data_IF_234451531508
#
_entry.id   IF_234451531508
#
_cell.length_a   1.000
_cell.length_b   1.000
_cell.length_c   1.000
_cell.angle_alpha   90.00
_cell.angle_beta   90.00
_cell.angle_gamma   90.00
#
_symmetry.space_group_name_H-M   'P 1'
#
loop_
_entity.id
_entity.type
_entity.pdbx_description
1 polymer ?
#
# COMPACT_ATOMS: atom_id res chain seq x y z
N UNK A 1 -14.95 11.07 -12.53
CA UNK A 1 -14.96 10.90 -14.45
C UNK A 1 -13.89 11.04 -16.09
N UNK A 2 -13.73 12.64 -15.97
CA UNK A 2 -13.01 12.62 -17.08
C UNK A 2 -11.48 12.11 -17.56
N UNK A 3 -11.16 12.06 -16.28
CA UNK A 3 -9.59 11.71 -15.84
C UNK A 3 -9.64 10.08 -16.03
N UNK A 4 -10.19 9.48 -15.65
CA UNK A 4 -10.83 7.92 -15.78
C UNK A 4 -11.11 7.60 -17.03
N UNK A 5 -11.83 8.24 -18.00
CA UNK A 5 -12.30 7.83 -19.32
C UNK A 5 -10.73 8.73 -20.31
N UNK A 6 -10.36 8.94 -19.87
CA UNK A 6 -8.57 9.48 -20.55
C UNK A 6 -7.60 8.07 -20.37
N UNK A 7 -7.08 8.11 -19.33
CA UNK A 7 -7.05 7.06 -18.39
C UNK A 7 -7.08 5.67 -19.32
N UNK A 8 -8.27 5.10 -19.52
CA UNK A 8 -8.97 4.58 -20.42
C UNK A 8 -8.53 4.25 -22.02
N UNK A 9 -8.43 5.63 -22.35
CA UNK A 9 -8.06 5.32 -23.77
C UNK A 9 -6.58 4.85 -24.04
N UNK A 10 -5.63 5.94 -22.49
CA UNK A 10 -4.45 5.35 -23.19
C UNK A 10 -4.09 4.19 -22.86
N UNK A 11 -4.63 3.31 -21.97
CA UNK A 11 -4.24 1.98 -21.14
C UNK A 11 -5.13 1.30 -22.57
N UNK A 12 -5.94 1.45 -23.15
CA UNK A 12 -6.53 0.72 -24.05
C UNK A 12 -5.65 0.64 -25.25
N UNK A 13 -5.15 2.00 -25.94
CA UNK A 13 -3.98 2.17 -27.03
C UNK A 13 -3.22 1.33 -26.46
N UNK A 14 -2.45 1.58 -25.55
CA UNK A 14 -0.89 0.63 -24.96
C UNK A 14 -1.18 -0.68 -25.44
N UNK A 15 -2.63 -1.22 -24.97
CA UNK A 15 -2.38 -2.63 -24.89
C UNK A 15 -2.66 -3.47 -26.67
N UNK A 16 -2.82 -2.27 -27.24
CA UNK A 16 -3.34 -2.29 -28.59
C UNK A 16 -2.50 -2.15 -29.51
N UNK A 17 -1.18 -1.23 -29.11
CA UNK A 17 -0.44 -0.95 -29.94
C UNK A 17 1.21 -2.14 -29.94
N UNK A 18 1.06 -3.18 -29.26
CA UNK A 18 1.72 -3.98 -28.70
C UNK A 18 2.90 -3.51 -27.99
N UNK A 19 2.99 -2.67 -27.46
CA UNK A 19 3.95 -1.79 -26.44
C UNK A 19 3.27 -2.45 -25.11
N UNK A 20 3.86 -3.61 -24.26
CA UNK A 20 3.29 -3.98 -23.17
C UNK A 20 3.73 -2.67 -22.27
N UNK A 21 2.46 -2.69 -21.28
CA UNK A 21 2.76 -1.70 -20.67
C UNK A 21 4.33 -1.80 -19.81
N UNK A 22 5.19 -0.73 -19.29
CA UNK A 22 6.06 -1.01 -18.46
C UNK A 22 5.99 -0.80 -16.89
N UNK A 23 6.83 -0.90 -16.30
CA UNK A 23 6.60 -1.64 -14.63
C UNK A 23 5.71 0.35 -14.15
N UNK A 24 6.44 1.15 -14.76
CA UNK A 24 5.87 2.41 -14.26
C UNK A 24 5.26 2.69 -14.99
N UNK A 25 4.39 2.33 -16.05
CA UNK A 25 3.26 2.92 -16.39
C UNK A 25 1.37 2.18 -15.77
N UNK A 26 2.22 1.22 -15.86
CA UNK A 26 0.97 -0.05 -14.40
C UNK A 26 1.01 0.95 -13.22
N UNK A 27 2.26 1.03 -12.58
CA UNK A 27 2.13 1.71 -11.32
C UNK A 27 1.36 2.87 -11.41
N UNK A 28 1.22 3.62 -12.61
CA UNK A 28 0.83 5.14 -12.42
C UNK A 28 -1.14 4.77 -12.90
N UNK A 29 -1.24 3.86 -13.73
CA UNK A 29 -2.69 3.20 -13.93
C UNK A 29 -3.38 2.44 -12.95
N UNK A 30 -2.54 2.17 -11.51
CA UNK A 30 -3.44 1.32 -10.66
C UNK A 30 -3.26 2.52 -9.76
N UNK A 31 -2.40 3.64 -9.11
CA UNK A 31 -3.05 4.96 -8.91
C UNK A 31 -4.12 5.38 -9.40
N UNK A 32 -3.79 5.91 -10.56
CA UNK A 32 -5.18 6.83 -11.16
C UNK A 32 -6.54 5.88 -10.87
N UNK A 33 -6.65 4.52 -11.22
CA UNK A 33 -7.98 4.16 -11.34
C UNK A 33 -8.10 3.86 -9.71
N UNK A 34 -7.30 3.79 -9.09
CA UNK A 34 -7.60 3.89 -7.59
C UNK A 34 -8.06 5.08 -7.20
N UNK A 35 -7.86 5.96 -7.30
CA UNK A 35 -7.96 7.54 -7.14
C UNK A 35 -9.20 8.04 -7.80
N UNK A 36 -9.71 7.34 -8.73
CA UNK A 36 -11.47 7.19 -9.86
C UNK A 36 -11.84 6.79 -9.12
N UNK A 37 -11.90 5.76 -8.25
CA UNK A 37 -13.39 4.75 -7.96
C UNK A 37 -13.50 3.73 -8.06
N UNK A 38 -11.90 3.13 -9.30
CA UNK A 38 -12.04 2.24 -10.01
C UNK A 38 -11.09 1.12 -9.44
N UNK A 39 -11.29 0.41 -8.31
CA UNK A 39 -10.51 -0.37 -7.17
C UNK A 39 -10.41 -1.63 -8.39
N UNK A 40 -11.23 -2.06 -8.78
CA UNK A 40 -11.55 -3.27 -9.59
C UNK A 40 -10.56 -2.81 -10.55
N UNK A 41 -10.58 -1.87 -11.86
CA UNK A 41 -9.68 -2.00 -12.62
C UNK A 41 -8.05 -1.83 -12.44
N UNK A 42 -7.75 -1.06 -11.14
CA UNK A 42 -6.35 -1.32 -10.17
C UNK A 42 -5.89 -2.38 -10.35
N UNK A 43 -6.79 -3.76 -9.67
CA UNK A 43 -6.48 -4.64 -9.46
C UNK A 43 -6.29 -5.54 -10.67
N UNK A 44 -7.00 -5.26 -11.65
CA UNK A 44 -6.63 -5.91 -13.10
C UNK A 44 -5.77 -5.67 -13.36
N UNK A 45 -5.34 -4.26 -13.66
CA UNK A 45 -3.66 -3.69 -13.76
C UNK A 45 -2.83 -4.52 -13.41
N UNK A 46 -2.95 -4.82 -11.82
CA UNK A 46 -2.02 -5.25 -11.19
C UNK A 46 -1.63 -6.65 -11.77
N UNK A 47 -2.62 -7.54 -11.31
CA UNK A 47 -2.92 -8.99 -11.95
C UNK A 47 -2.53 -9.57 -13.62
N UNK A 48 -2.39 -8.32 -14.40
CA UNK A 48 -1.65 -8.20 -15.86
C UNK A 48 -0.43 -8.07 -15.88
N UNK A 49 0.27 -7.75 -15.05
CA UNK A 49 1.57 -7.30 -15.04
C UNK A 49 2.67 -8.25 -14.97
N UNK A 50 3.61 -8.76 -15.71
CA UNK A 50 4.78 -9.88 -16.02
C UNK A 50 4.87 -9.42 -14.92
N UNK A 51 5.72 -8.64 -14.19
CA UNK A 51 6.76 -8.56 -12.92
C UNK A 51 6.28 -7.56 -12.20
N UNK A 52 5.96 -7.83 -11.06
CA UNK A 52 5.63 -7.07 -9.46
C UNK A 52 6.59 -6.32 -8.54
N UNK A 53 6.92 -5.10 -8.73
CA UNK A 53 8.40 -4.97 -7.28
C UNK A 53 7.51 -4.11 -6.07
N UNK A 54 7.89 -3.70 -4.88
CA UNK A 54 7.40 -2.84 -3.92
C UNK A 54 6.77 -1.73 -4.61
N UNK A 55 7.01 -1.00 -5.29
CA UNK A 55 6.10 -0.03 -5.95
C UNK A 55 4.82 -0.27 -6.64
N UNK A 56 4.68 -1.60 -7.02
CA UNK A 56 3.35 -1.97 -7.86
C UNK A 56 2.35 -2.53 -6.46
N UNK A 57 3.29 -2.96 -5.65
CA UNK A 57 2.21 -3.81 -4.66
C UNK A 57 1.82 -2.29 -3.73
N UNK A 58 2.87 -1.74 -2.90
CA UNK A 58 2.65 -0.58 -2.63
C UNK A 58 1.38 0.55 -2.95
N UNK A 59 1.56 0.54 -3.79
CA UNK A 59 0.50 1.45 -4.64
C UNK A 59 -1.00 0.79 -4.97
N UNK A 60 -1.13 -0.58 -5.45
CA UNK A 60 -2.49 -1.16 -5.06
C UNK A 60 -3.26 -1.41 -3.58
N UNK A 61 -1.87 -1.70 -2.35
CA UNK A 61 -2.32 -1.38 -1.00
C UNK A 61 -2.72 0.36 -0.77
N UNK A 62 -2.19 0.95 -1.28
CA UNK A 62 -2.64 2.29 -0.84
C UNK A 62 -3.65 2.67 -1.28
N UNK A 63 -4.03 2.07 -2.44
CA UNK A 63 -5.82 2.58 -3.20
C UNK A 63 -6.47 1.81 -2.62
N UNK A 64 -6.30 0.42 -1.87
CA UNK A 64 -7.22 -0.57 -1.24
C UNK A 64 -7.76 0.45 0.39
N UNK A 65 -6.49 1.17 1.35
CA UNK A 65 -6.42 1.94 1.93
C UNK A 65 -7.80 3.28 1.59
N UNK A 66 -7.40 3.74 0.13
CA UNK A 66 -8.35 4.92 -0.18
C UNK A 66 -9.79 4.73 -0.44
N UNK A 67 -9.81 3.59 -0.81
CA UNK A 67 -10.91 3.21 -1.15
C UNK A 67 -11.64 2.57 0.26
N UNK A 68 -11.30 2.77 1.22
CA UNK A 68 -11.27 2.06 2.49
C UNK A 68 -11.85 0.36 2.93
N UNK A 69 -11.42 -0.05 1.93
CA UNK A 69 -10.86 -1.39 2.12
C UNK A 69 -9.84 -1.90 2.88
N UNK A 70 -9.46 -1.50 4.04
CA UNK A 70 -8.38 -1.86 4.63
C UNK A 70 -8.03 -3.52 5.17
N UNK A 71 -9.00 -4.22 4.83
CA UNK A 71 -8.50 -5.72 5.02
C UNK A 71 -8.07 -6.06 3.75
N UNK A 72 -8.30 -5.73 2.29
CA UNK A 72 -7.61 -5.68 1.30
C UNK A 72 -6.42 -5.31 1.02
N UNK A 73 -6.05 -4.69 1.78
CA UNK A 73 -4.11 -3.52 2.13
C UNK A 73 -3.65 -4.81 2.82
N UNK A 74 -4.05 -5.24 4.10
CA UNK A 74 -3.29 -6.40 5.11
C UNK A 74 -3.40 -7.67 4.27
N UNK A 75 -4.32 -7.64 3.74
CA UNK A 75 -4.54 -9.38 2.76
C UNK A 75 -3.03 -9.37 1.76
N UNK A 76 -3.22 -7.95 0.85
CA UNK A 76 -2.25 -7.99 -0.21
C UNK A 76 -1.01 -7.68 0.38
N UNK A 77 -0.55 -7.33 1.39
CA UNK A 77 0.99 -7.38 2.67
C UNK A 77 0.80 -8.62 2.78
N UNK A 78 -0.19 -9.67 3.23
CA UNK A 78 1.02 -11.35 3.29
C UNK A 78 1.16 -11.39 2.20
N UNK A 79 -0.09 -11.77 0.96
CA UNK A 79 0.82 -11.95 -0.28
C UNK A 79 1.75 -11.57 -0.59
N UNK A 80 1.58 -10.20 -0.61
CA UNK A 80 3.45 -9.71 -0.85
C UNK A 80 4.54 -10.22 -0.36
N UNK A 81 4.55 -11.01 0.90
CA UNK A 81 5.05 -11.69 1.62
C UNK A 81 5.57 -13.27 1.08
N UNK A 82 4.66 -13.72 0.17
CA UNK A 82 3.99 -14.62 -0.10
C UNK A 82 5.32 -15.17 -1.66
N UNK A 83 5.09 -13.79 -2.35
CA UNK A 83 5.84 -13.39 -3.16
C UNK A 83 7.22 -13.02 -3.80
N UNK A 84 7.68 -13.47 -2.66
CA UNK A 84 9.18 -12.81 -1.57
C UNK A 84 9.69 -11.12 -2.22
N UNK A 85 8.88 -10.62 -2.02
CA UNK A 85 9.09 -8.94 -2.31
C UNK A 85 9.13 -8.68 -0.58
N UNK A 86 10.19 -8.07 -0.82
CA UNK A 86 10.25 -7.15 0.80
C UNK A 86 9.71 -5.66 0.56
N UNK A 87 9.06 -5.41 1.95
CA UNK A 87 8.27 -4.16 2.20
C UNK A 87 9.17 -2.84 1.97
N UNK A 88 9.17 -1.44 1.72
CA UNK A 88 9.40 -0.37 2.38
C UNK A 88 9.12 0.44 2.91
N UNK A 89 9.23 1.46 3.08
CA UNK A 89 8.97 1.96 4.29
C UNK A 89 6.86 2.58 4.12
N UNK A 90 6.93 2.92 2.76
CA UNK A 90 5.90 3.28 2.79
C UNK A 90 4.93 1.70 2.57
N UNK A 91 5.31 0.32 2.11
CA UNK A 91 4.50 -0.16 2.54
C UNK A 91 3.87 -0.40 4.18
N UNK A 92 4.90 -0.38 4.79
CA UNK A 92 4.64 -0.50 6.38
C UNK A 92 3.62 1.29 6.55
N UNK A 93 4.50 2.16 6.15
CA UNK A 93 3.12 2.99 6.83
C UNK A 93 1.68 2.89 6.01
N UNK A 94 1.17 2.25 5.09
CA UNK A 94 -0.18 1.86 4.29
C UNK A 94 -0.59 1.07 5.18
N UNK A 95 0.18 0.04 5.90
CA UNK A 95 -0.62 -0.68 6.58
C UNK A 95 -0.93 -0.81 8.24
N UNK A 96 0.09 -0.23 8.17
CA UNK A 96 -0.14 0.40 9.78
C UNK A 96 -1.43 1.55 10.48
N UNK A 97 -1.35 2.28 8.93
CA UNK A 97 -2.73 3.46 9.01
C UNK A 97 -3.63 2.04 8.88
N UNK A 98 -3.59 1.13 8.00
CA UNK A 98 -4.87 0.22 7.86
C UNK A 98 -5.57 -0.32 9.17
N UNK A 99 -3.87 -0.71 10.23
CA UNK A 99 -4.19 -1.47 11.52
C UNK A 99 -5.00 -0.14 12.38
N UNK A 100 -4.37 0.42 12.42
CA UNK A 100 -4.92 1.68 13.14
C UNK A 100 -6.52 2.44 12.88
N UNK A 101 -6.78 2.46 11.66
CA UNK A 101 -8.57 2.51 11.11
C UNK A 101 -9.15 1.21 11.98
N UNK A 102 -8.39 0.16 11.60
CA UNK A 102 -9.54 -1.49 11.89
C UNK A 102 -9.44 -1.43 13.41
N UNK A 103 -8.52 -0.41 14.50
CA UNK A 103 -8.62 -0.93 15.50
C UNK A 103 -8.21 -2.18 15.74
N UNK A 104 -7.30 -3.08 14.79
CA UNK A 104 -6.16 -4.22 15.24
C UNK A 104 -4.85 -4.26 15.29
N UNK A 105 -4.98 -3.79 16.79
CA UNK A 105 -3.36 -3.81 17.30
C UNK A 105 -2.53 -5.34 17.70
N UNK A 106 -2.94 -6.37 17.59
CA UNK A 106 -1.92 -7.39 16.78
C UNK A 106 -1.64 -7.34 15.69
N UNK A 107 -2.00 -6.85 14.74
CA UNK A 107 -1.72 -7.01 13.14
C UNK A 107 -0.49 -5.90 12.88
N UNK A 108 -0.90 -4.73 13.87
CA UNK A 108 0.14 -3.63 14.17
C UNK A 108 1.34 -4.05 14.79
N UNK A 109 1.06 -4.83 15.46
CA UNK A 109 2.50 -5.51 16.47
C UNK A 109 3.16 -6.19 15.92
N UNK A 110 2.59 -7.05 14.90
CA UNK A 110 3.43 -7.96 13.57
C UNK A 110 3.80 -7.23 13.38
N UNK A 111 3.73 -6.18 12.24
CA UNK A 111 4.17 -5.48 11.29
C UNK A 111 5.10 -4.25 11.70
N UNK A 112 5.25 -4.12 13.28
CA UNK A 112 5.85 -3.19 13.57
C UNK A 112 7.42 -4.06 13.95
N UNK A 113 7.17 -5.70 14.60
CA UNK A 113 8.20 -6.52 14.64
C UNK A 113 8.81 -6.66 13.68
N UNK A 114 7.73 -6.87 12.09
CA UNK A 114 9.00 -7.17 10.98
C UNK A 114 9.33 -5.76 10.51
N UNK A 115 9.06 -4.51 10.75
CA UNK A 115 9.75 -3.38 10.85
C UNK A 115 10.99 -3.37 11.49
N UNK A 116 11.39 -3.75 12.70
CA UNK A 116 12.12 -3.95 13.78
C UNK A 116 13.34 -5.10 13.03
N UNK A 117 12.49 -5.94 12.43
CA UNK A 117 13.74 -7.19 11.61
C UNK A 117 14.17 -6.74 10.68
N UNK A 118 13.70 -5.42 10.01
CA UNK A 118 14.32 -4.98 8.30
C UNK A 118 15.27 -3.94 8.33
N UNK A 119 14.97 -3.07 9.93
CA UNK A 119 15.83 -1.99 10.13
C UNK A 119 15.20 -0.84 9.59
N UNK A 120 13.74 -0.87 9.12
CA UNK A 120 12.98 0.38 8.95
C UNK A 120 12.15 1.19 10.11
N UNK A 121 12.69 0.86 11.16
CA UNK A 121 12.32 1.89 12.44
C UNK A 121 12.22 2.83 12.43
N UNK A 122 13.21 3.13 11.94
CA UNK A 122 13.97 5.07 11.90
C UNK A 122 13.18 5.75 11.14
N UNK A 123 12.76 5.09 9.93
CA UNK A 123 12.22 5.62 8.95
C UNK A 123 10.85 6.85 9.05
N UNK A 124 11.01 8.18 8.77
CA UNK A 124 9.66 9.06 9.84
C UNK A 124 8.37 8.36 9.25
N UNK A 125 8.24 8.15 8.25
CA UNK A 125 6.91 7.93 7.19
C UNK A 125 6.57 6.72 8.24
N UNK A 126 7.14 5.78 8.70
CA UNK A 126 7.36 4.62 9.72
C UNK A 126 6.68 4.86 10.76
N UNK A 127 7.99 5.37 11.73
CA UNK A 127 7.24 5.99 12.95
C UNK A 127 6.07 7.16 13.08
N UNK A 128 6.04 7.69 12.24
CA UNK A 128 4.32 8.78 12.14
C UNK A 128 3.54 7.57 12.07
N UNK A 129 3.54 6.93 11.23
CA UNK A 129 2.89 5.46 10.99
C UNK A 129 1.95 4.52 12.24
N UNK A 130 3.50 4.47 12.97
CA UNK A 130 3.70 3.45 14.02
C UNK A 130 2.78 4.41 15.59
N UNK A 131 2.75 5.53 15.35
CA UNK A 131 2.75 7.04 16.33
C UNK A 131 0.74 7.02 16.30
N UNK A 132 0.33 6.70 14.79
CA UNK A 132 -0.96 7.06 14.39
C UNK A 132 -1.37 5.74 14.94
N UNK A 133 -0.92 4.46 15.13
CA UNK A 133 -1.49 3.38 14.94
C UNK A 133 -1.56 3.17 16.11
N UNK A 134 -1.09 2.75 17.53
CA UNK A 134 -1.11 2.60 18.40
C UNK A 134 -1.68 3.87 19.12
N UNK A 135 -1.77 5.07 18.74
CA UNK A 135 -2.59 6.14 19.23
C UNK A 135 -4.39 5.80 19.36
N UNK A 136 -4.55 5.22 17.73
CA UNK A 136 -5.87 4.90 17.07
C UNK A 136 -6.07 3.62 18.00
N UNK A 137 -5.20 2.50 18.37
CA UNK A 137 -5.68 1.03 19.37
C UNK A 137 -5.48 1.33 21.19
N UNK A 138 -5.46 2.86 21.02
CA UNK A 138 -5.83 3.37 22.85
C UNK A 138 -4.08 2.59 23.30
N UNK A 139 -3.04 2.77 22.78
CA UNK A 139 -1.98 2.25 23.55
C UNK A 139 -0.95 3.74 23.38
N UNK A 140 -1.58 4.69 23.71
CA UNK A 140 -0.74 5.78 24.16
C UNK A 140 0.67 5.83 24.69
N UNK A 141 1.08 5.06 25.48
CA UNK A 141 2.02 4.91 26.36
C UNK A 141 3.36 4.53 24.94
N UNK A 142 2.93 3.59 24.06
CA UNK A 142 3.72 2.90 23.22
C UNK A 142 4.04 4.19 22.01
N UNK A 143 2.91 4.71 21.66
CA UNK A 143 2.73 5.82 20.65
C UNK A 143 4.10 6.74 21.28
N UNK A 144 4.26 7.39 22.52
CA UNK A 144 4.59 7.90 23.02
C UNK A 144 6.40 7.48 23.27
N UNK A 145 6.50 6.39 23.36
CA UNK A 145 7.92 6.09 23.23
C UNK A 145 8.44 5.89 21.56
N UNK A 146 7.69 5.62 20.85
CA UNK A 146 7.63 5.89 19.49
C UNK A 146 8.00 6.98 18.90
N UNK A 147 7.35 8.01 19.58
CA UNK A 147 7.53 9.62 18.90
C UNK A 147 8.68 9.73 19.52
N UNK A 148 9.52 9.49 20.42
CA UNK A 148 10.61 9.79 21.33
C UNK A 148 12.01 9.51 20.59
N UNK A 149 11.83 8.19 20.35
CA UNK A 149 12.55 7.57 19.28
C UNK A 149 12.71 7.64 17.36
N UNK A 150 12.08 8.71 17.15
CA UNK A 150 12.06 8.70 15.84
C UNK A 150 12.53 10.48 15.59
#
# INVERSE_FOLDING_TARGET
KKLSDQGGQVHGFLLKSGSGLDMIVSNYLIDMYSKCGEPFIAHKVFDTMPDRNVVSWTALMSGHVFNGDLKGSLSLFAEMGRHGVYPNEFTFSTNLKACGLLNELEKGLQIHGFCLKIGLETMVEVGNSLVDMYSKCGRINEAEKVFRST
#
